data_IF_552589479841
#
_entry.id   IF_552589479841
#
_cell.length_a   1.000
_cell.length_b   1.000
_cell.length_c   1.000
_cell.angle_alpha   90.00
_cell.angle_beta   90.00
_cell.angle_gamma   90.00
#
_symmetry.space_group_name_H-M   'P 1'
#
loop_
_entity.id
_entity.type
_entity.pdbx_description
1 polymer ?
#
# COMPACT_ATOMS: atom_id res chain seq x y z
N UNK A 1 -40.11 -78.26 30.98
CA UNK A 1 -38.85 -77.22 31.97
C UNK A 1 -38.43 -76.01 31.70
N UNK A 2 -37.57 -76.87 30.09
CA UNK A 2 -36.52 -75.74 29.14
C UNK A 2 -36.81 -74.47 29.15
N UNK A 3 -37.96 -74.33 29.04
CA UNK A 3 -38.58 -72.60 28.84
C UNK A 3 -38.97 -71.91 29.86
N UNK A 4 -39.04 -72.89 30.94
CA UNK A 4 -39.26 -72.04 32.33
C UNK A 4 -37.51 -71.70 33.19
N UNK A 5 -36.34 -72.38 32.94
CA UNK A 5 -35.32 -72.06 33.04
C UNK A 5 -34.55 -70.93 32.35
N UNK A 6 -34.88 -70.92 30.69
CA UNK A 6 -34.47 -69.29 29.91
C UNK A 6 -34.79 -68.41 30.59
N UNK A 7 -36.66 -68.01 31.02
CA UNK A 7 -36.94 -67.18 31.28
C UNK A 7 -36.30 -66.55 32.54
N UNK A 8 -36.18 -67.95 33.40
CA UNK A 8 -35.50 -67.10 34.89
C UNK A 8 -34.30 -67.14 34.62
N UNK A 9 -33.25 -67.57 33.49
CA UNK A 9 -31.62 -67.04 33.17
C UNK A 9 -31.68 -65.49 33.19
N UNK A 10 -32.43 -65.33 31.78
CA UNK A 10 -32.85 -63.76 31.52
C UNK A 10 -33.09 -63.26 32.55
N UNK A 11 -34.47 -63.71 33.54
CA UNK A 11 -34.51 -62.52 34.63
C UNK A 11 -33.42 -61.96 35.04
N UNK A 12 -32.91 -63.23 35.39
CA UNK A 12 -31.28 -62.90 36.19
C UNK A 12 -30.46 -62.18 35.89
N UNK A 13 -30.33 -62.52 34.52
CA UNK A 13 -29.14 -61.64 33.85
C UNK A 13 -29.53 -60.07 33.49
N UNK A 14 -30.65 -59.72 33.21
CA UNK A 14 -31.31 -58.58 33.54
C UNK A 14 -31.12 -57.68 34.42
N UNK A 15 -32.33 -58.05 35.65
CA UNK A 15 -31.82 -58.13 37.35
C UNK A 15 -30.14 -57.84 37.27
N UNK A 16 -28.90 -58.97 37.06
CA UNK A 16 -27.23 -58.24 37.48
C UNK A 16 -27.43 -57.09 36.12
N UNK A 17 -27.65 -56.43 35.36
CA UNK A 17 -27.42 -56.04 34.59
C UNK A 17 -28.23 -54.35 35.28
N UNK A 18 -29.16 -54.42 35.63
CA UNK A 18 -30.22 -53.48 36.49
C UNK A 18 -29.08 -52.87 37.33
N UNK A 19 -28.20 -54.19 38.33
CA UNK A 19 -27.69 -53.59 39.79
C UNK A 19 -26.61 -52.92 38.98
N UNK A 20 -25.70 -52.51 37.56
CA UNK A 20 -24.78 -52.16 37.55
C UNK A 20 -25.21 -51.01 37.37
N UNK A 21 -25.81 -50.62 36.88
CA UNK A 21 -26.51 -48.93 36.22
C UNK A 21 -26.05 -47.83 37.05
N UNK A 22 -26.68 -48.15 38.31
CA UNK A 22 -25.95 -46.99 39.23
C UNK A 22 -25.07 -46.66 39.51
N UNK A 23 -23.78 -48.06 39.23
CA UNK A 23 -22.19 -47.09 38.87
C UNK A 23 -21.87 -46.51 37.54
N UNK A 24 -22.69 -46.79 36.43
CA UNK A 24 -22.70 -46.18 35.51
C UNK A 24 -22.95 -44.36 35.57
N UNK A 25 -24.21 -44.67 36.40
CA UNK A 25 -24.96 -43.65 36.54
C UNK A 25 -23.83 -42.39 37.23
N UNK A 26 -23.38 -42.62 38.32
CA UNK A 26 -21.98 -41.96 39.26
C UNK A 26 -21.18 -41.52 38.50
N UNK A 27 -20.44 -42.71 37.37
CA UNK A 27 -19.14 -42.46 36.76
C UNK A 27 -19.62 -41.27 35.85
N UNK A 28 -20.73 -41.41 35.05
CA UNK A 28 -21.28 -40.56 33.88
C UNK A 28 -21.26 -39.07 34.23
N UNK A 29 -22.31 -39.04 35.73
CA UNK A 29 -22.23 -37.68 36.57
C UNK A 29 -20.57 -36.87 37.04
N UNK A 30 -19.87 -38.14 37.25
CA UNK A 30 -18.25 -37.36 37.47
C UNK A 30 -17.61 -36.72 36.28
N UNK A 31 -17.71 -37.56 35.08
CA UNK A 31 -17.44 -37.10 34.09
C UNK A 31 -17.87 -35.78 33.97
N UNK A 32 -19.43 -35.33 33.66
CA UNK A 32 -20.23 -34.11 33.36
C UNK A 32 -19.91 -33.23 34.34
N UNK A 33 -19.69 -33.33 35.58
CA UNK A 33 -19.26 -32.35 36.51
C UNK A 33 -17.92 -32.07 36.09
N UNK A 34 -16.77 -32.60 36.17
CA UNK A 34 -15.65 -32.70 35.38
C UNK A 34 -15.68 -31.46 34.19
N UNK A 35 -16.06 -31.75 33.21
CA UNK A 35 -16.61 -31.27 32.17
C UNK A 35 -17.23 -29.81 32.35
N UNK A 36 -17.78 -29.72 32.78
CA UNK A 36 -18.64 -28.62 33.57
C UNK A 36 -17.64 -27.51 34.08
N UNK A 37 -17.06 -27.91 35.07
CA UNK A 37 -16.12 -27.24 36.00
C UNK A 37 -14.93 -26.66 35.00
N UNK A 38 -14.36 -27.37 34.05
CA UNK A 38 -13.52 -27.23 32.98
C UNK A 38 -14.22 -25.92 31.76
N UNK A 39 -15.48 -26.28 31.54
CA UNK A 39 -16.05 -25.09 30.73
C UNK A 39 -16.49 -24.13 31.65
N UNK A 40 -16.68 -23.69 32.73
CA UNK A 40 -16.61 -22.66 33.36
C UNK A 40 -15.76 -21.87 33.69
N UNK A 41 -14.55 -22.67 33.87
CA UNK A 41 -12.98 -22.20 33.90
C UNK A 41 -12.70 -21.04 32.57
N UNK A 42 -12.64 -21.89 31.71
CA UNK A 42 -12.59 -21.36 30.59
C UNK A 42 -13.52 -20.34 29.95
N UNK A 43 -14.53 -20.36 30.71
CA UNK A 43 -16.01 -19.12 30.42
C UNK A 43 -15.52 -17.49 31.14
N UNK A 44 -14.63 -17.84 32.44
CA UNK A 44 -13.79 -16.84 33.38
C UNK A 44 -12.76 -16.19 32.43
N UNK A 45 -12.07 -17.05 31.98
CA UNK A 45 -10.57 -16.80 31.01
C UNK A 45 -10.97 -15.97 30.04
N UNK A 46 -12.05 -16.46 29.27
CA UNK A 46 -12.65 -15.97 28.21
C UNK A 46 -13.24 -14.39 28.77
N UNK A 47 -14.31 -14.23 29.45
CA UNK A 47 -14.69 -12.58 29.95
C UNK A 47 -13.06 -11.80 30.33
N UNK A 48 -12.38 -12.53 31.10
CA UNK A 48 -11.19 -11.83 31.86
C UNK A 48 -10.25 -11.06 30.39
N UNK A 49 -10.23 -12.07 28.97
CA UNK A 49 -9.58 -11.87 28.01
C UNK A 49 -10.40 -10.63 26.93
N UNK A 50 -11.71 -10.92 27.13
CA UNK A 50 -12.62 -10.15 26.38
C UNK A 50 -12.40 -8.76 27.11
N UNK A 51 -12.32 -8.34 28.24
CA UNK A 51 -12.17 -7.02 29.09
C UNK A 51 -11.28 -6.44 29.14
N UNK A 52 -10.12 -7.53 28.86
CA UNK A 52 -8.68 -6.59 28.81
C UNK A 52 -8.49 -6.37 27.23
N UNK A 53 -9.44 -7.26 26.24
CA UNK A 53 -9.36 -6.74 24.40
C UNK A 53 -10.23 -5.24 24.25
N UNK A 54 -11.42 -5.51 24.91
CA UNK A 54 -11.90 -3.94 24.78
C UNK A 54 -11.11 -2.90 25.33
N UNK A 55 -10.12 -2.62 26.87
CA UNK A 55 -9.65 -1.82 27.16
C UNK A 55 -8.16 -1.56 26.07
N UNK A 56 -7.23 -2.60 25.61
CA UNK A 56 -6.84 -2.55 24.19
C UNK A 56 -7.63 -1.46 23.13
N UNK A 57 -8.74 -1.97 22.88
CA UNK A 57 -9.52 -1.93 21.65
C UNK A 57 -9.53 0.27 21.56
N UNK A 58 -10.29 0.53 23.25
CA UNK A 58 -10.47 2.00 23.43
C UNK A 58 -9.05 2.82 23.25
N UNK A 59 -8.25 2.54 23.90
CA UNK A 59 -6.75 3.09 23.54
C UNK A 59 -6.09 3.21 22.29
N UNK A 60 -6.94 1.75 21.52
CA UNK A 60 -6.07 1.76 20.14
C UNK A 60 -7.04 2.96 19.28
N UNK A 61 -8.42 3.42 19.69
CA UNK A 61 -9.23 4.64 19.04
C UNK A 61 -8.60 5.39 19.46
N UNK A 62 -8.14 5.78 20.73
CA UNK A 62 -7.45 6.88 21.63
C UNK A 62 -6.21 7.52 20.73
N UNK A 63 -5.72 6.12 20.36
CA UNK A 63 -4.32 6.67 20.09
C UNK A 63 -4.36 6.94 18.05
N UNK A 64 -6.03 6.37 17.48
CA UNK A 64 -5.65 6.76 16.30
C UNK A 64 -6.64 8.27 16.29
N UNK A 65 -7.34 9.14 17.27
CA UNK A 65 -7.66 10.52 16.77
C UNK A 65 -6.66 10.97 17.31
N UNK A 66 -5.60 10.60 18.15
CA UNK A 66 -4.45 11.56 18.47
C UNK A 66 -3.15 11.96 17.34
N UNK A 67 -3.68 10.45 16.34
CA UNK A 67 -2.59 10.20 15.12
C UNK A 67 -3.26 11.40 13.93
N UNK A 68 -4.78 11.13 13.55
CA UNK A 68 -5.75 12.57 13.11
C UNK A 68 -5.18 13.56 12.93
N UNK A 69 -5.52 13.96 14.47
CA UNK A 69 -5.02 15.03 15.11
C UNK A 69 -3.57 15.24 14.31
N UNK A 70 -2.34 14.80 14.69
CA UNK A 70 -1.05 14.87 14.94
C UNK A 70 -1.02 14.97 12.84
N UNK A 71 -1.36 14.55 12.04
CA UNK A 71 -1.34 14.30 10.39
C UNK A 71 -1.90 15.61 9.89
N UNK A 72 -2.88 16.32 10.43
CA UNK A 72 -3.76 17.33 9.81
C UNK A 72 -2.42 18.15 10.46
N UNK A 73 -1.98 18.45 11.56
CA UNK A 73 -0.89 19.51 11.68
C UNK A 73 -0.03 19.49 11.21
N UNK A 74 0.83 18.47 10.92
CA UNK A 74 1.78 18.20 9.70
C UNK A 74 1.18 18.55 8.07
N UNK A 75 0.11 18.55 7.85
CA UNK A 75 -0.37 18.49 6.63
C UNK A 75 -0.17 20.25 6.41
N UNK A 76 -1.01 21.16 7.35
CA UNK A 76 -0.89 22.88 7.38
C UNK A 76 0.47 23.05 7.45
N UNK A 77 1.45 22.48 8.06
CA UNK A 77 2.96 22.98 8.29
C UNK A 77 3.31 22.33 6.73
N UNK A 78 3.12 21.22 6.57
CA UNK A 78 3.69 21.29 4.62
C UNK A 78 3.16 21.98 3.82
N UNK A 79 1.79 22.47 3.85
CA UNK A 79 0.86 23.45 3.29
C UNK A 79 1.96 25.00 3.61
N UNK A 80 2.19 25.27 4.52
CA UNK A 80 2.91 26.39 5.00
C UNK A 80 4.58 26.08 4.28
N UNK A 81 5.14 25.15 4.36
CA UNK A 81 6.17 25.03 3.54
C UNK A 81 6.31 25.15 2.56
N UNK A 82 5.36 24.56 1.33
CA UNK A 82 4.82 24.75 0.30
C UNK A 82 4.48 26.41 -0.43
N UNK A 83 3.85 27.01 0.19
CA UNK A 83 4.28 28.52 0.19
C UNK A 83 5.38 29.75 0.39
N UNK A 84 5.98 28.60 1.37
CA UNK A 84 7.36 29.34 1.41
C UNK A 84 8.58 28.98 0.24
N UNK A 85 8.31 27.81 -0.39
CA UNK A 85 9.15 27.19 -1.39
C UNK A 85 8.96 28.01 -2.65
N UNK A 86 7.40 27.88 -3.50
CA UNK A 86 6.92 28.96 -4.03
C UNK A 86 7.49 30.21 -4.59
N UNK A 87 7.65 31.10 -2.62
CA UNK A 87 8.27 31.94 -2.74
C UNK A 87 9.49 31.69 -2.88
N UNK A 88 10.30 31.43 -2.45
CA UNK A 88 11.84 30.96 -2.72
C UNK A 88 12.07 31.04 -3.54
N UNK A 89 11.59 30.10 -4.49
CA UNK A 89 11.68 29.99 -5.99
C UNK A 89 11.82 31.22 -7.11
N UNK A 90 10.67 32.24 -6.47
CA UNK A 90 10.77 33.15 -7.20
C UNK A 90 12.13 34.16 -6.73
N UNK A 91 13.16 33.94 -5.66
CA UNK A 91 14.06 34.66 -5.03
C UNK A 91 15.58 34.62 -5.50
N UNK A 92 15.19 33.09 -6.57
CA UNK A 92 16.22 32.30 -7.35
C UNK A 92 15.82 32.60 -8.80
N UNK A 93 14.75 33.43 -9.20
CA UNK A 93 14.54 33.15 -10.28
C UNK A 93 14.45 34.99 -10.14
N UNK A 94 15.89 35.57 -10.70
CA UNK A 94 15.88 37.12 -11.02
C UNK A 94 15.13 37.24 -12.40
N UNK A 95 14.20 37.84 -12.90
CA UNK A 95 14.33 38.33 -13.95
C UNK A 95 13.17 37.15 -14.93
N UNK A 96 11.53 37.04 -14.80
CA UNK A 96 10.87 36.40 -15.84
C UNK A 96 10.17 38.00 -15.82
N UNK A 97 10.48 39.07 -16.78
CA UNK A 97 10.06 39.57 -17.97
C UNK A 97 9.45 39.07 -19.05
N UNK A 98 8.54 38.85 -19.71
CA UNK A 98 8.13 37.95 -20.81
C UNK A 98 8.96 38.67 -21.86
N UNK A 99 9.74 37.63 -22.21
CA UNK A 99 10.92 37.12 -22.55
C UNK A 99 11.53 36.17 -23.49
N UNK A 100 11.44 34.90 -23.88
CA UNK A 100 11.76 33.77 -24.54
C UNK A 100 13.00 33.57 -23.77
N UNK A 101 12.87 32.85 -22.62
CA UNK A 101 14.45 32.49 -22.30
C UNK A 101 15.44 31.43 -22.99
N UNK A 102 16.29 32.09 -23.77
CA UNK A 102 17.13 31.30 -23.81
C UNK A 102 18.15 30.47 -23.66
N UNK A 103 17.62 29.93 -22.65
CA UNK A 103 18.35 28.88 -21.81
C UNK A 103 19.24 28.04 -22.52
N UNK A 104 20.83 27.62 -22.58
CA UNK A 104 21.31 26.52 -23.55
C UNK A 104 20.96 25.38 -23.09
N UNK A 105 19.77 24.86 -22.86
CA UNK A 105 19.30 23.76 -22.56
C UNK A 105 19.69 22.48 -23.99
N UNK A 106 20.41 21.53 -23.64
CA UNK A 106 20.66 20.56 -24.73
C UNK A 106 18.77 20.12 -24.72
N UNK A 107 18.74 20.02 -25.42
CA UNK A 107 16.82 19.40 -26.15
C UNK A 107 16.89 18.15 -26.58
N UNK A 108 15.94 17.22 -26.16
CA UNK A 108 15.90 16.01 -26.80
C UNK A 108 15.23 15.76 -27.43
N UNK A 109 15.23 14.49 -28.86
CA UNK A 109 14.09 14.36 -29.93
C UNK A 109 13.41 13.52 -29.57
N UNK A 110 12.06 13.98 -29.84
CA UNK A 110 10.99 13.05 -29.24
C UNK A 110 11.19 11.90 -30.45
N UNK A 111 10.19 11.06 -29.91
CA UNK A 111 9.64 9.78 -30.87
C UNK A 111 9.26 10.38 -32.28
N UNK A 112 8.24 11.42 -31.82
CA UNK A 112 7.15 11.92 -33.27
C UNK A 112 8.06 12.82 -34.41
N UNK A 113 9.05 13.80 -33.50
CA UNK A 113 10.09 13.67 -34.31
C UNK A 113 11.00 13.69 -35.09
N UNK A 114 11.25 12.49 -34.20
CA UNK A 114 12.46 10.91 -35.37
C UNK A 114 11.33 10.52 -36.32
N UNK A 115 10.32 10.68 -36.25
CA UNK A 115 9.44 9.90 -37.59
C UNK A 115 8.82 10.68 -38.33
N UNK A 116 9.12 12.32 -38.08
CA UNK A 116 8.43 13.23 -39.00
C UNK A 116 9.21 12.89 -40.52
N UNK A 117 8.72 12.64 -41.26
CA UNK A 117 8.95 12.46 -43.05
C UNK A 117 9.43 14.13 -43.27
N UNK A 118 8.27 14.89 -42.94
CA UNK A 118 8.03 16.21 -43.70
C UNK A 118 8.33 17.33 -42.52
N UNK A 119 9.42 18.37 -42.83
CA UNK A 119 9.69 19.33 -41.72
C UNK A 119 9.77 20.67 -42.58
N UNK A 120 9.22 21.65 -42.03
CA UNK A 120 9.16 23.30 -42.45
C UNK A 120 10.70 23.63 -43.06
N UNK A 121 10.80 25.15 -43.67
CA UNK A 121 11.99 25.24 -44.50
C UNK A 121 12.43 26.31 -43.85
N UNK A 122 12.01 26.76 -42.22
CA UNK A 122 12.16 27.54 -41.01
C UNK A 122 13.54 27.97 -40.94
N UNK A 123 14.40 28.42 -41.34
CA UNK A 123 15.79 28.46 -40.57
C UNK A 123 15.80 29.18 -39.32
N UNK A 124 16.06 28.04 -38.12
CA UNK A 124 15.98 28.49 -36.57
C UNK A 124 17.30 27.10 -36.48
N UNK A 125 18.49 27.71 -36.51
CA UNK A 125 19.28 26.77 -36.70
C UNK A 125 19.77 25.43 -35.62
N UNK A 126 20.06 24.57 -35.36
CA UNK A 126 20.49 23.69 -34.23
C UNK A 126 21.80 22.61 -34.57
N UNK A 127 22.68 22.96 -33.46
CA UNK A 127 23.63 21.71 -33.07
C UNK A 127 23.48 20.95 -32.92
N UNK A 128 23.39 19.10 -33.81
CA UNK A 128 23.14 18.28 -33.01
C UNK A 128 24.08 17.62 -32.25
N UNK A 129 24.12 16.50 -31.30
CA UNK A 129 24.78 15.86 -30.92
C UNK A 129 26.46 15.51 -31.42
N UNK A 130 26.08 14.81 -32.60
CA UNK A 130 26.61 14.46 -33.36
C UNK A 130 27.75 15.73 -34.11
N UNK A 131 27.38 16.85 -33.87
CA UNK A 131 28.51 18.19 -34.46
C UNK A 131 28.11 18.70 -35.41
N UNK A 132 26.81 18.44 -35.87
CA UNK A 132 26.48 19.21 -37.41
C UNK A 132 25.31 20.06 -36.98
N UNK A 133 25.15 21.12 -37.77
CA UNK A 133 24.37 21.94 -37.99
C UNK A 133 23.24 21.52 -38.33
N UNK A 134 22.01 21.75 -38.28
CA UNK A 134 20.60 21.68 -38.91
C UNK A 134 20.37 22.64 -39.15
N UNK A 135 19.28 22.84 -40.27
CA UNK A 135 18.47 23.89 -40.43
C UNK A 135 17.57 24.21 -39.54
N UNK A 136 16.46 23.42 -38.56
CA UNK A 136 15.71 23.59 -37.86
C UNK A 136 16.02 21.98 -36.43
N UNK A 137 15.28 22.05 -35.55
CA UNK A 137 14.96 20.86 -35.11
C UNK A 137 14.27 20.12 -35.46
N UNK A 138 13.56 20.06 -36.28
CA UNK A 138 12.35 18.68 -37.12
C UNK A 138 13.73 18.16 -38.15
N UNK A 139 14.27 19.00 -38.84
CA UNK A 139 15.39 18.01 -39.55
C UNK A 139 16.60 17.59 -39.09
N UNK A 140 16.96 18.14 -37.85
CA UNK A 140 17.76 17.00 -36.60
C UNK A 140 17.43 16.47 -36.61
N UNK A 141 16.08 16.30 -36.11
CA UNK A 141 15.52 15.07 -34.99
C UNK A 141 15.01 13.36 -36.43
N UNK A 142 14.66 14.09 -37.06
CA UNK A 142 14.04 13.66 -38.57
C UNK A 142 15.87 12.83 -39.20
N UNK A 143 16.53 13.44 -39.00
CA UNK A 143 17.70 12.60 -39.23
C UNK A 143 18.10 11.32 -39.01
N UNK A 144 17.58 10.69 -37.90
CA UNK A 144 17.71 9.42 -37.05
C UNK A 144 19.01 9.23 -36.60
N UNK A 145 19.78 10.34 -36.75
CA UNK A 145 21.61 10.18 -36.25
C UNK A 145 21.40 11.48 -35.00
N UNK A 146 20.51 11.96 -34.59
CA UNK A 146 20.42 13.07 -33.80
C UNK A 146 19.50 12.54 -32.90
N UNK A 147 20.29 12.66 -31.10
CA UNK A 147 19.17 12.21 -29.83
C UNK A 147 18.82 13.94 -28.95
N UNK A 148 19.85 14.45 -29.52
CA UNK A 148 19.96 15.79 -28.28
C UNK A 148 20.58 16.81 -29.22
N UNK A 149 19.87 18.51 -29.19
CA UNK A 149 20.68 19.42 -30.09
C UNK A 149 20.27 20.47 -29.08
N UNK A 150 21.49 21.47 -29.43
CA UNK A 150 21.01 22.55 -28.85
C UNK A 150 20.83 23.88 -29.65
N UNK A 151 19.91 24.56 -29.55
CA UNK A 151 19.67 26.10 -30.33
C UNK A 151 21.25 26.46 -31.18
N UNK A 152 20.65 26.88 -31.92
CA UNK A 152 22.36 27.67 -32.78
C UNK A 152 23.05 26.80 -33.56
N UNK A 153 24.23 27.52 -34.29
CA UNK A 153 24.59 26.38 -35.55
C UNK A 153 26.11 26.30 -34.50
N UNK A 154 26.67 24.94 -34.91
CA UNK A 154 27.67 23.90 -33.88
C UNK A 154 29.23 24.92 -34.44
N UNK A 155 29.59 25.29 -33.27
CA UNK A 155 31.01 26.29 -32.93
C UNK A 155 30.21 27.95 -33.16
N UNK A 156 29.34 27.86 -32.95
CA UNK A 156 29.21 29.50 -32.34
C UNK A 156 29.57 29.17 -30.89
N UNK A 157 30.41 29.60 -30.10
CA UNK A 157 30.09 30.03 -28.81
C UNK A 157 29.72 30.70 -28.80
N UNK A 158 28.28 30.34 -27.69
CA UNK A 158 27.47 31.23 -27.04
C UNK A 158 27.75 32.23 -26.50
N UNK A 159 28.44 33.32 -26.77
CA UNK A 159 29.04 34.78 -26.19
C UNK A 159 27.87 35.37 -25.55
N UNK A 160 28.14 34.87 -23.95
CA UNK A 160 27.40 35.63 -23.04
C UNK A 160 27.03 37.60 -23.33
#
# INVERSE_FOLDING_TARGET
MAKKLLILVSIFVIAFVLLQIPSVDEYVQGVKDSFTEKRDNVAEEYDRVKDKVSDVVDKVEDTKEGVEDAIDTVSDAVDAVGETVDKVSNVFGDDEEEADEEETSSQTCTEEQKAAEICTMDYTPVCGDDGVTYGNACGACASGNVDTYVKGECGEEVAE
#
